data_IF_522533998803
#
_entry.id   IF_522533998803
#
_cell.length_a   1.000
_cell.length_b   1.000
_cell.length_c   1.000
_cell.angle_alpha   90.00
_cell.angle_beta   90.00
_cell.angle_gamma   90.00
#
_symmetry.space_group_name_H-M   'P 1'
#
loop_
_entity.id
_entity.type
_entity.pdbx_description
1 polymer ?
#
# COMPACT_ATOMS: atom_id res chain seq x y z
N UNK A 1 -64.55 -10.46 16.16
CA UNK A 1 -63.83 -9.17 16.62
C UNK A 1 -62.58 -9.34 17.64
N UNK A 2 -62.74 -10.58 17.75
CA UNK A 2 -61.15 -11.49 18.61
C UNK A 2 -60.12 -11.75 18.09
N UNK A 3 -60.67 -12.03 16.57
CA UNK A 3 -59.90 -13.12 15.67
C UNK A 3 -58.99 -12.09 15.17
N UNK A 4 -59.38 -10.28 14.98
CA UNK A 4 -58.45 -9.46 14.20
C UNK A 4 -57.93 -8.74 15.45
N UNK A 5 -57.75 -9.14 16.68
CA UNK A 5 -56.68 -8.65 17.63
C UNK A 5 -55.71 -9.37 18.24
N UNK A 6 -56.12 -11.07 17.91
CA UNK A 6 -54.65 -11.97 18.24
C UNK A 6 -53.97 -11.73 17.24
N UNK A 7 -54.43 -11.68 15.44
CA UNK A 7 -53.46 -11.59 14.36
C UNK A 7 -53.13 -10.70 14.51
N UNK A 8 -53.68 -9.40 15.14
CA UNK A 8 -52.59 -7.73 15.17
C UNK A 8 -51.44 -8.19 16.78
N UNK A 9 -51.91 -8.98 17.46
CA UNK A 9 -51.04 -9.01 19.05
C UNK A 9 -49.88 -10.17 18.23
N UNK A 10 -50.29 -11.52 17.89
CA UNK A 10 -49.27 -12.17 16.66
C UNK A 10 -48.40 -11.19 15.92
N UNK A 11 -48.68 -10.79 15.17
CA UNK A 11 -47.74 -9.67 14.09
C UNK A 11 -46.82 -8.82 14.52
N UNK A 12 -47.19 -8.09 16.28
CA UNK A 12 -46.40 -7.46 17.02
C UNK A 12 -45.54 -8.65 17.75
N UNK A 13 -45.07 -9.15 18.34
CA UNK A 13 -44.78 -10.44 18.37
C UNK A 13 -43.57 -10.84 17.78
N UNK A 14 -43.65 -10.97 16.73
CA UNK A 14 -42.82 -11.18 15.66
C UNK A 14 -41.66 -10.11 15.46
N UNK A 15 -42.16 -9.06 15.95
CA UNK A 15 -41.04 -7.88 15.79
C UNK A 15 -40.65 -7.73 16.43
N UNK A 16 -40.32 -8.73 17.92
CA UNK A 16 -39.66 -8.14 18.76
C UNK A 16 -38.85 -9.19 18.74
N UNK A 17 -37.88 -10.29 17.63
CA UNK A 17 -37.18 -11.78 18.05
C UNK A 17 -36.11 -10.87 17.38
N UNK A 18 -35.69 -10.24 16.81
CA UNK A 18 -34.50 -9.67 16.15
C UNK A 18 -33.62 -8.71 17.59
N UNK A 19 -33.11 -9.70 17.90
CA UNK A 19 -32.32 -9.05 19.41
C UNK A 19 -30.95 -8.83 18.21
N UNK A 20 -30.25 -7.94 17.32
CA UNK A 20 -29.06 -7.74 16.73
C UNK A 20 -28.10 -8.15 17.85
N UNK A 21 -27.36 -9.54 17.59
CA UNK A 21 -26.12 -9.48 18.46
C UNK A 21 -24.82 -8.63 18.38
N UNK A 22 -24.74 -7.93 19.09
CA UNK A 22 -24.24 -7.07 19.26
C UNK A 22 -22.91 -7.86 19.47
N UNK A 23 -21.77 -7.77 18.23
CA UNK A 23 -20.97 -8.17 18.05
C UNK A 23 -20.10 -7.34 18.98
N UNK A 24 -19.66 -7.52 20.34
CA UNK A 24 -18.56 -6.57 20.71
C UNK A 24 -17.54 -6.98 20.06
N UNK A 25 -16.78 -6.02 19.31
CA UNK A 25 -15.15 -6.30 18.90
C UNK A 25 -14.63 -5.87 20.02
N UNK A 26 -14.39 -6.75 20.81
CA UNK A 26 -12.93 -6.98 21.67
C UNK A 26 -12.04 -5.85 22.03
N UNK A 27 -12.17 -4.82 22.07
CA UNK A 27 -11.28 -3.76 22.38
C UNK A 27 -10.01 -4.84 22.26
N UNK A 28 -8.42 -4.84 21.58
CA UNK A 28 -7.79 -5.57 21.60
C UNK A 28 -7.31 -4.93 23.13
N UNK A 29 -7.06 -6.42 24.29
CA UNK A 29 -6.90 -6.27 25.30
C UNK A 29 -5.92 -4.94 25.90
N UNK A 30 -6.00 -4.05 26.39
CA UNK A 30 -4.70 -3.00 27.04
C UNK A 30 -3.93 -3.86 27.92
N UNK A 31 -4.13 -4.91 28.20
CA UNK A 31 -3.35 -5.89 29.50
C UNK A 31 -2.43 -6.56 28.62
N UNK A 32 -2.60 -6.57 26.94
CA UNK A 32 -1.30 -7.64 26.11
C UNK A 32 0.13 -6.49 25.91
N UNK A 33 -0.12 -5.61 26.76
CA UNK A 33 1.02 -4.75 26.21
C UNK A 33 1.59 -3.92 27.35
N UNK A 34 2.98 -4.15 27.61
CA UNK A 34 3.56 -4.12 28.99
C UNK A 34 3.27 -1.85 29.07
N UNK A 35 3.29 -1.53 30.09
CA UNK A 35 3.32 -0.30 30.71
C UNK A 35 4.01 0.37 30.48
N UNK A 36 5.77 -0.38 30.86
CA UNK A 36 7.07 0.00 30.69
C UNK A 36 7.94 -0.91 29.48
N UNK A 37 9.18 -0.20 28.89
CA UNK A 37 9.95 -0.82 28.46
C UNK A 37 11.01 -1.14 29.43
N UNK A 38 11.23 -2.59 28.94
CA UNK A 38 12.32 -4.05 29.70
C UNK A 38 13.57 -3.37 30.11
N UNK A 39 13.78 -2.35 29.19
CA UNK A 39 15.16 -1.42 29.16
C UNK A 39 15.14 -0.26 29.84
N UNK A 40 16.33 0.08 30.91
CA UNK A 40 16.66 0.99 31.50
C UNK A 40 16.49 2.38 30.52
N UNK A 41 15.65 3.05 30.40
CA UNK A 41 16.24 4.24 29.95
C UNK A 41 16.06 5.79 30.56
N UNK A 42 16.80 5.19 31.75
CA UNK A 42 17.00 6.58 32.79
C UNK A 42 17.56 7.26 32.34
N UNK A 43 19.15 7.47 31.39
CA UNK A 43 19.93 8.59 30.46
C UNK A 43 19.06 8.61 29.46
N UNK A 44 18.13 8.65 28.74
CA UNK A 44 17.79 9.54 28.26
C UNK A 44 17.04 10.88 28.57
N UNK A 45 17.50 12.00 27.73
CA UNK A 45 16.85 13.29 27.91
C UNK A 45 15.50 13.43 27.58
N UNK A 46 14.30 13.46 28.17
CA UNK A 46 13.52 14.72 27.07
C UNK A 46 13.45 15.54 26.78
N UNK A 47 14.09 15.95 25.57
CA UNK A 47 14.03 17.04 24.72
C UNK A 47 12.48 16.60 23.33
N UNK A 48 11.12 17.27 23.51
CA UNK A 48 10.50 17.14 22.94
C UNK A 48 10.62 17.46 21.13
N UNK A 49 11.59 16.76 20.81
CA UNK A 49 12.14 17.23 19.54
C UNK A 49 11.16 16.14 18.65
N UNK A 50 9.96 16.64 18.27
CA UNK A 50 9.19 15.61 17.16
C UNK A 50 10.06 15.84 15.02
N UNK A 51 11.50 16.01 15.57
CA UNK A 51 12.39 16.57 14.28
C UNK A 51 12.12 14.25 13.29
N UNK A 52 11.58 14.55 12.42
CA UNK A 52 11.26 13.50 11.26
C UNK A 52 12.92 12.22 11.86
N UNK A 53 12.68 11.24 12.09
CA UNK A 53 13.65 10.33 12.86
C UNK A 53 15.32 10.44 11.53
N UNK A 54 15.11 10.56 10.07
CA UNK A 54 16.33 10.92 9.63
C UNK A 54 17.02 12.21 9.89
N UNK A 55 16.56 13.24 10.55
CA UNK A 55 17.11 14.37 11.16
C UNK A 55 18.41 14.09 12.27
N UNK A 56 17.90 12.98 13.01
CA UNK A 56 18.58 12.58 13.65
C UNK A 56 19.93 11.90 13.78
N UNK A 57 20.28 11.84 12.46
CA UNK A 57 21.27 11.31 11.84
C UNK A 57 22.27 12.28 11.20
N UNK A 58 21.62 13.55 10.96
CA UNK A 58 22.22 15.09 10.76
C UNK A 58 23.20 14.76 9.47
N UNK A 59 22.47 14.07 8.76
CA UNK A 59 23.15 13.52 7.11
C UNK A 59 22.55 14.18 6.09
N UNK A 60 22.54 15.26 5.50
CA UNK A 60 21.65 16.10 4.36
C UNK A 60 21.63 14.87 3.58
N UNK A 61 22.67 14.50 2.59
CA UNK A 61 22.48 13.45 1.52
C UNK A 61 21.20 12.81 1.65
N UNK A 62 21.51 11.70 3.06
CA UNK A 62 20.81 11.06 3.29
C UNK A 62 18.98 11.15 3.07
N UNK A 63 18.87 12.51 3.76
CA UNK A 63 17.31 13.63 3.71
C UNK A 63 17.15 13.68 2.56
N UNK A 64 17.74 14.34 1.60
CA UNK A 64 17.53 14.49 0.36
C UNK A 64 17.10 13.25 -0.96
N UNK A 65 17.66 11.79 -0.57
CA UNK A 65 17.02 10.63 -0.83
C UNK A 65 16.05 9.88 -0.61
N UNK A 66 16.08 10.14 0.78
CA UNK A 66 14.91 9.59 1.07
C UNK A 66 13.53 10.44 0.48
N UNK A 67 13.72 12.03 0.63
CA UNK A 67 12.59 12.59 -0.14
C UNK A 67 12.76 12.77 -1.42
N UNK A 68 13.52 12.03 -2.24
CA UNK A 68 13.20 12.09 -3.75
C UNK A 68 12.67 10.80 -4.19
N UNK A 69 12.75 9.68 -2.99
CA UNK A 69 12.38 8.10 -3.12
C UNK A 69 10.95 8.49 -3.03
N UNK A 70 10.62 9.06 -2.09
CA UNK A 70 9.03 9.14 -1.90
C UNK A 70 8.36 10.09 -2.86
N UNK A 71 9.12 10.68 -3.37
CA UNK A 71 8.56 11.44 -4.62
C UNK A 71 8.41 10.41 -6.35
N UNK A 72 9.51 9.98 -5.99
CA UNK A 72 9.51 9.11 -7.58
C UNK A 72 9.75 8.02 -7.86
N UNK A 73 9.44 6.74 -6.46
CA UNK A 73 9.39 5.55 -6.51
C UNK A 73 8.08 5.47 -7.14
N UNK A 74 8.54 4.28 -7.93
CA UNK A 74 7.23 3.81 -8.64
C UNK A 74 6.11 2.96 -7.99
N UNK A 75 6.94 2.13 -7.06
CA UNK A 75 5.91 1.26 -6.07
C UNK A 75 4.93 2.22 -5.38
N UNK A 76 5.59 3.18 -4.89
CA UNK A 76 5.02 4.18 -3.71
C UNK A 76 4.21 4.94 -4.58
N UNK A 77 3.84 5.05 -5.53
CA UNK A 77 3.36 5.79 -6.60
C UNK A 77 2.34 4.88 -7.21
N UNK A 78 2.42 3.85 -7.13
CA UNK A 78 1.28 3.21 -7.53
C UNK A 78 -0.04 2.38 -6.53
N UNK A 79 1.25 2.52 -5.44
CA UNK A 79 0.24 2.43 -3.50
C UNK A 79 -0.77 3.61 -3.85
N UNK A 80 -0.23 5.04 -3.94
CA UNK A 80 -1.05 6.25 -4.13
C UNK A 80 -2.28 6.13 -4.67
N UNK A 81 -1.98 5.83 -6.34
CA UNK A 81 -3.40 5.45 -7.38
C UNK A 81 -3.93 4.51 -6.41
N UNK A 82 -3.90 3.17 -5.67
CA UNK A 82 -4.64 2.49 -5.01
C UNK A 82 -5.47 3.20 -4.27
N UNK A 83 -4.82 4.17 -3.27
CA UNK A 83 -5.51 4.84 -2.50
C UNK A 83 -6.34 5.64 -2.92
N UNK A 84 -5.85 6.54 -4.13
CA UNK A 84 -7.34 7.33 -4.57
C UNK A 84 -8.39 6.33 -5.49
N UNK A 85 -8.14 5.35 -5.86
CA UNK A 85 -9.44 4.55 -6.48
C UNK A 85 -10.22 3.42 -5.08
N UNK A 86 -9.74 4.12 -4.08
CA UNK A 86 -10.01 3.12 -2.88
C UNK A 86 -11.38 4.33 -2.04
N UNK A 87 -10.31 5.78 -2.44
CA UNK A 87 -11.55 6.84 -2.06
C UNK A 87 -12.68 7.16 -3.01
N UNK A 88 -12.67 6.99 -4.30
CA UNK A 88 -13.72 6.58 -5.27
C UNK A 88 -14.76 5.57 -5.24
N UNK A 89 -14.03 4.13 -4.82
CA UNK A 89 -15.39 3.29 -4.45
C UNK A 89 -15.82 3.89 -2.96
N UNK A 90 -15.33 4.04 -2.36
CA UNK A 90 -16.08 4.97 -0.75
C UNK A 90 -17.38 6.03 -1.74
N UNK A 91 -16.81 7.06 -2.32
CA UNK A 91 -17.22 7.99 -2.77
C UNK A 91 -18.92 6.99 -3.96
N UNK A 92 -18.77 6.05 -4.99
CA UNK A 92 -19.76 5.16 -5.44
C UNK A 92 -20.67 4.71 -4.38
N UNK A 93 -20.02 4.45 -2.88
CA UNK A 93 -20.84 3.38 -2.12
C UNK A 93 -21.84 4.32 -1.50
N UNK A 94 -21.46 5.60 -1.11
CA UNK A 94 -22.29 6.64 -0.77
C UNK A 94 -22.99 7.04 -1.76
N UNK A 95 -22.87 7.31 -3.20
CA UNK A 95 -23.72 7.78 -4.15
C UNK A 95 -25.16 6.95 -4.30
N UNK A 96 -25.00 5.79 -3.60
CA UNK A 96 -26.46 4.49 -3.65
C UNK A 96 -26.97 5.35 -2.65
N UNK A 97 -27.23 6.31 -2.08
CA UNK A 97 -28.32 6.60 -1.12
C UNK A 97 -28.95 7.91 -1.86
N UNK A 98 -28.55 7.74 -3.15
CA UNK A 98 -29.05 9.23 -3.98
C UNK A 98 -29.76 8.43 -5.12
N UNK A 99 -31.44 8.57 -5.50
CA UNK A 99 -31.80 8.03 -6.66
C UNK A 99 -31.13 7.84 -7.96
N UNK A 100 -31.36 7.23 -8.45
CA UNK A 100 -30.65 6.67 -9.96
C UNK A 100 -31.56 7.49 -11.47
N UNK A 101 -30.76 8.15 -11.88
CA UNK A 101 -31.85 8.58 -13.06
C UNK A 101 -31.53 7.72 -14.89
N UNK A 102 -31.91 6.98 -15.13
CA UNK A 102 -31.62 6.60 -16.50
C UNK A 102 -32.82 7.00 -17.64
N UNK A 103 -31.89 7.70 -18.41
CA UNK A 103 -32.66 7.82 -19.88
C UNK A 103 -32.31 7.14 -20.72
N UNK A 104 -33.27 6.69 -21.84
CA UNK A 104 -33.13 5.46 -22.66
C UNK A 104 -33.65 6.18 -23.67
N UNK A 105 -32.94 6.05 -25.07
CA UNK A 105 -33.50 6.67 -26.48
C UNK A 105 -33.22 5.30 -27.34
N UNK A 106 -34.33 4.81 -28.06
CA UNK A 106 -33.93 3.71 -28.54
C UNK A 106 -35.04 3.62 -30.14
N UNK A 107 -34.29 3.70 -30.90
CA UNK A 107 -34.78 2.95 -32.63
C UNK A 107 -34.67 1.76 -33.40
N UNK A 108 -35.60 1.31 -33.59
CA UNK A 108 -35.80 0.21 -34.03
C UNK A 108 -36.61 0.01 -35.54
N UNK A 109 -35.64 -0.58 -36.58
CA UNK A 109 -36.27 -0.74 -37.76
C UNK A 109 -36.79 -2.06 -37.96
N UNK A 110 -37.46 -2.78 -38.13
CA UNK A 110 -37.89 -4.01 -38.68
C UNK A 110 -38.49 -4.13 -39.86
N UNK A 111 -37.81 -5.06 -40.87
CA UNK A 111 -38.33 -5.03 -42.00
C UNK A 111 -38.56 -6.83 -41.55
N UNK A 112 -40.44 -6.86 -41.98
CA UNK A 112 -40.82 -8.19 -41.87
C UNK A 112 -40.82 -8.92 -43.69
N UNK A 113 -40.60 -10.07 -43.94
CA UNK A 113 -41.17 -10.71 -44.98
C UNK A 113 -41.97 -11.50 -44.99
N UNK A 114 -43.05 -11.45 -45.43
CA UNK A 114 -43.80 -12.34 -45.67
C UNK A 114 -43.48 -13.87 -46.40
N UNK A 115 -42.75 -14.69 -45.85
CA UNK A 115 -42.50 -16.03 -46.86
C UNK A 115 -43.65 -16.96 -47.02
N UNK A 116 -44.67 -17.48 -48.20
CA UNK A 116 -45.59 -18.21 -48.14
C UNK A 116 -46.37 -17.64 -48.19
N UNK A 117 -46.77 -16.59 -48.58
CA UNK A 117 -48.08 -15.80 -48.41
C UNK A 117 -47.99 -14.99 -49.93
N UNK A 118 -48.98 -15.54 -50.73
CA UNK A 118 -48.72 -14.94 -52.45
C UNK A 118 -50.19 -13.90 -52.05
N UNK A 119 -50.27 -12.96 -52.17
CA UNK A 119 -51.85 -11.98 -52.20
C UNK A 119 -51.50 -11.33 -53.65
N UNK A 120 -52.38 -11.21 -54.48
CA UNK A 120 -52.32 -10.69 -55.57
C UNK A 120 -51.78 -9.02 -55.57
N UNK A 121 -51.01 -7.76 -55.82
CA UNK A 121 -50.72 -6.93 -55.71
C UNK A 121 -50.64 -6.44 -54.18
N UNK A 122 -50.05 -7.03 -53.05
CA UNK A 122 -49.53 -7.03 -52.17
C UNK A 122 -48.22 -7.13 -52.02
N UNK A 123 -47.50 -6.15 -51.58
CA UNK A 123 -46.20 -5.97 -50.92
C UNK A 123 -45.52 -7.46 -49.83
N UNK A 124 -44.73 -8.02 -50.19
CA UNK A 124 -44.78 -9.41 -49.73
C UNK A 124 -44.02 -9.09 -48.06
N UNK A 125 -43.48 -7.56 -48.04
CA UNK A 125 -42.70 -7.47 -47.21
C UNK A 125 -43.35 -5.95 -46.12
N UNK A 126 -43.36 -5.83 -45.32
CA UNK A 126 -43.30 -4.52 -44.68
C UNK A 126 -42.10 -4.20 -44.02
N UNK A 127 -41.73 -2.61 -44.04
CA UNK A 127 -40.82 -2.43 -42.38
C UNK A 127 -41.96 -1.31 -41.60
N UNK A 128 -41.04 -1.66 -40.57
CA UNK A 128 -41.33 -0.59 -39.45
C UNK A 128 -40.57 -0.32 -38.63
N UNK A 129 -40.62 1.02 -38.57
CA UNK A 129 -39.41 1.55 -37.59
C UNK A 129 -40.27 1.84 -36.89
N UNK A 130 -39.47 2.09 -34.94
CA UNK A 130 -40.15 2.14 -33.99
C UNK A 130 -39.26 3.05 -32.96
N UNK A 131 -39.69 3.84 -32.46
CA UNK A 131 -38.84 5.12 -31.80
C UNK A 131 -39.17 4.81 -30.40
N UNK A 132 -38.41 4.98 -29.59
CA UNK A 132 -38.65 4.46 -27.65
C UNK A 132 -37.73 5.78 -27.16
N UNK A 133 -38.46 6.57 -26.14
CA UNK A 133 -37.52 7.35 -25.19
C UNK A 133 -38.01 7.08 -23.57
N UNK A 134 -37.24 7.28 -22.66
CA UNK A 134 -37.92 7.02 -21.37
C UNK A 134 -36.77 7.76 -20.57
N UNK A 135 -37.61 8.16 -19.54
CA UNK A 135 -37.08 8.68 -18.55
C UNK A 135 -37.11 7.51 -16.98
N UNK A 136 -36.10 6.80 -16.48
CA UNK A 136 -36.25 6.22 -15.22
C UNK A 136 -35.80 6.32 -14.28
N UNK A 137 -36.66 6.38 -13.14
CA UNK A 137 -35.94 6.68 -11.85
C UNK A 137 -36.36 5.83 -11.02
N UNK A 138 -35.26 5.33 -10.36
CA UNK A 138 -35.28 4.37 -9.37
C UNK A 138 -34.36 5.15 -7.90
N UNK A 139 -34.87 4.25 -7.19
CA UNK A 139 -34.73 5.23 -5.72
C UNK A 139 -34.55 4.24 -4.45
N UNK A 140 -33.62 3.52 -3.94
CA UNK A 140 -33.79 2.47 -2.90
C UNK A 140 -33.55 3.14 -1.63
N UNK A 141 -35.32 3.30 -0.63
CA UNK A 141 -35.10 4.10 0.74
C UNK A 141 -34.34 3.16 1.60
N UNK A 142 -33.24 3.84 2.25
CA UNK A 142 -32.09 3.50 3.21
C UNK A 142 -32.67 3.26 4.85
N UNK A 143 -34.12 2.80 4.98
CA UNK A 143 -34.93 2.56 5.80
C UNK A 143 -34.36 1.59 7.32
N UNK A 144 -33.52 0.82 6.83
CA UNK A 144 -32.75 -0.02 7.54
C UNK A 144 -31.34 0.50 7.73
N UNK A 145 -30.43 1.49 7.12
CA UNK A 145 -29.45 1.87 6.96
C UNK A 145 -28.57 1.22 6.55
N UNK A 146 -28.96 0.12 5.70
CA UNK A 146 -28.11 -0.67 5.11
C UNK A 146 -26.44 -0.44 4.22
N UNK A 147 -27.52 0.68 3.10
CA UNK A 147 -26.93 1.92 2.36
C UNK A 147 -25.13 2.40 3.02
N UNK A 148 -25.92 3.10 4.16
CA UNK A 148 -25.22 3.58 5.25
C UNK A 148 -23.88 3.52 5.49
N UNK A 149 -24.56 1.70 6.19
CA UNK A 149 -23.33 0.84 6.57
C UNK A 149 -22.28 0.75 5.87
N UNK A 150 -22.82 0.33 4.51
CA UNK A 150 -22.47 -0.28 3.43
C UNK A 150 -20.95 1.11 2.71
N UNK A 151 -21.32 2.06 3.09
CA UNK A 151 -20.75 3.11 3.03
C UNK A 151 -19.71 3.82 3.55
N UNK A 152 -20.14 3.73 5.15
CA UNK A 152 -19.28 3.65 5.95
C UNK A 152 -18.11 2.17 6.19
N UNK A 153 -18.64 1.39 5.61
CA UNK A 153 -17.54 -0.02 5.62
C UNK A 153 -16.31 0.43 4.54
N UNK A 154 -16.63 1.09 3.40
CA UNK A 154 -15.99 1.19 2.29
C UNK A 154 -15.21 2.62 2.57
N UNK A 155 -15.68 3.61 3.63
CA UNK A 155 -14.84 4.61 4.27
C UNK A 155 -14.23 4.06 5.17
N UNK A 156 -14.38 2.97 6.22
CA UNK A 156 -13.11 2.06 6.75
C UNK A 156 -12.04 1.46 5.82
N UNK A 157 -12.60 1.02 4.69
CA UNK A 157 -11.48 0.60 3.94
C UNK A 157 -10.46 1.40 3.32
N UNK A 158 -10.88 2.66 2.90
CA UNK A 158 -10.14 3.92 2.73
C UNK A 158 -8.91 4.25 3.75
N UNK A 159 -9.75 4.55 5.10
CA UNK A 159 -8.93 4.61 6.09
C UNK A 159 -7.57 3.63 6.52
N UNK A 160 -8.30 1.82 5.91
CA UNK A 160 -7.42 1.56 5.96
C UNK A 160 -6.19 1.54 5.25
N UNK A 161 -6.62 1.65 4.13
CA UNK A 161 -5.71 1.82 2.89
C UNK A 161 -4.70 3.01 2.17
N UNK A 162 -5.02 4.07 3.22
CA UNK A 162 -4.14 5.30 3.41
C UNK A 162 -3.15 4.59 4.73
N UNK A 163 -3.47 4.19 5.66
CA UNK A 163 -2.70 3.86 7.07
C UNK A 163 -1.64 2.95 6.16
N UNK A 164 -1.93 1.83 5.51
CA UNK A 164 -0.47 1.01 4.23
C UNK A 164 -0.24 2.02 3.93
N UNK A 165 -0.59 3.07 2.93
CA UNK A 165 0.02 3.44 2.14
C UNK A 165 1.20 4.93 3.15
N UNK A 166 0.92 5.17 4.14
CA UNK A 166 1.97 5.49 4.66
C UNK A 166 3.06 4.70 5.97
N UNK A 167 2.47 3.34 6.11
CA UNK A 167 3.63 2.39 6.38
C UNK A 167 4.06 2.11 5.22
N UNK A 168 4.07 2.08 4.04
CA UNK A 168 4.96 1.63 2.90
C UNK A 168 5.92 3.11 2.86
N UNK A 169 5.23 4.36 3.06
CA UNK A 169 6.22 5.31 3.16
C UNK A 169 7.23 5.06 4.02
N UNK A 170 7.32 4.64 5.01
CA UNK A 170 7.84 4.92 5.99
C UNK A 170 9.00 3.60 6.17
N UNK A 171 8.52 2.72 5.37
CA UNK A 171 9.49 1.58 5.09
C UNK A 171 10.32 1.97 3.85
N UNK A 172 9.61 2.10 2.83
CA UNK A 172 10.87 2.82 1.99
C UNK A 172 11.96 3.82 2.17
N UNK A 173 11.60 4.83 3.40
CA UNK A 173 12.14 5.56 4.02
C UNK A 173 13.21 4.80 4.67
N UNK A 174 12.96 4.01 5.67
CA UNK A 174 14.00 3.23 5.65
C UNK A 174 15.07 2.08 4.98
N UNK A 175 14.05 1.47 4.04
CA UNK A 175 14.96 0.80 2.93
C UNK A 175 16.09 1.59 2.04
N UNK A 176 15.96 2.92 2.04
CA UNK A 176 16.73 3.91 1.40
C UNK A 176 18.18 4.22 2.43
N UNK A 177 17.62 3.96 3.87
CA UNK A 177 18.37 4.58 5.03
C UNK A 177 19.47 3.47 4.66
N UNK A 178 18.90 2.03 4.83
CA UNK A 178 19.48 0.80 4.96
C UNK A 178 20.62 0.86 3.70
N UNK A 179 19.75 0.71 2.39
CA UNK A 179 21.21 0.68 1.45
C UNK A 179 21.68 1.47 1.46
N UNK A 180 21.92 3.24 1.65
CA UNK A 180 22.41 4.48 1.75
C UNK A 180 23.65 4.01 2.97
N UNK A 181 23.78 3.48 3.97
CA UNK A 181 24.77 2.73 4.82
C UNK A 181 25.17 1.51 4.46
N UNK A 182 24.68 1.01 3.16
CA UNK A 182 25.57 -0.14 3.08
C UNK A 182 26.38 0.26 1.84
N UNK A 183 25.99 0.86 0.92
CA UNK A 183 26.53 1.63 0.02
C UNK A 183 28.03 1.72 0.39
N UNK A 184 27.80 2.94 1.57
CA UNK A 184 28.89 3.61 2.04
C UNK A 184 30.27 2.70 2.90
N UNK A 185 29.26 1.46 3.55
CA UNK A 185 30.32 0.27 3.99
C UNK A 185 31.07 -0.12 3.02
N UNK A 186 30.19 -0.62 2.32
CA UNK A 186 31.18 -1.44 0.93
C UNK A 186 32.47 -0.38 -0.17
N UNK A 187 31.83 0.96 0.13
CA UNK A 187 33.04 1.78 -0.26
C UNK A 187 34.12 1.88 0.84
N UNK A 188 33.93 1.63 2.22
CA UNK A 188 35.38 1.46 2.73
C UNK A 188 35.91 0.05 2.87
N UNK A 189 35.14 -0.88 2.31
CA UNK A 189 35.61 -2.03 2.28
C UNK A 189 36.44 -2.46 1.00
N UNK A 190 35.79 -1.43 -0.04
CA UNK A 190 37.28 -1.32 -1.18
C UNK A 190 38.42 -0.67 -0.50
N UNK A 191 38.18 0.55 -0.01
CA UNK A 191 39.36 1.18 -0.21
C UNK A 191 40.09 0.89 0.85
N UNK A 192 39.75 -0.30 1.76
CA UNK A 192 40.76 -1.16 2.55
C UNK A 192 41.12 -2.61 1.92
N UNK A 193 40.59 -2.90 1.21
CA UNK A 193 41.25 -3.98 -0.22
C UNK A 193 42.05 -3.39 -0.76
N UNK A 194 42.02 -2.07 -1.25
CA UNK A 194 42.90 -1.78 -2.23
C UNK A 194 44.18 -1.51 -1.67
N UNK A 195 44.15 -0.78 -0.26
CA UNK A 195 45.32 -0.84 0.35
C UNK A 195 46.30 -2.29 1.00
N UNK A 196 45.24 -3.50 1.14
CA UNK A 196 45.60 -4.73 0.82
C UNK A 196 46.66 -5.00 0.21
N UNK A 197 45.82 -5.07 -0.91
CA UNK A 197 46.94 -5.31 -2.27
C UNK A 197 47.52 -4.59 -2.69
N UNK A 198 47.99 -3.16 -2.51
CA UNK A 198 49.15 -2.78 -2.85
C UNK A 198 50.15 -3.34 -1.85
N UNK A 199 49.68 -3.70 -0.36
CA UNK A 199 50.84 -4.54 0.57
C UNK A 199 51.18 -5.74 0.40
N UNK A 200 50.58 -6.67 -0.59
CA UNK A 200 50.17 -7.95 -1.03
C UNK A 200 51.15 -7.89 -2.63
N UNK A 201 51.46 -6.87 -3.11
CA UNK A 201 52.03 -6.54 -4.20
C UNK A 201 53.64 -5.84 -3.86
N UNK A 202 53.54 -5.24 -2.97
CA UNK A 202 54.71 -4.73 -2.55
C UNK A 202 55.75 -5.84 -2.10
N UNK A 203 55.11 -6.91 -0.93
CA UNK A 203 55.82 -8.17 -0.45
C UNK A 203 56.20 -8.85 -1.64
N UNK A 204 55.05 -9.01 -2.59
CA UNK A 204 55.73 -9.88 -4.05
C UNK A 204 56.89 -9.60 -4.66
N UNK A 205 57.09 -7.75 -4.87
CA UNK A 205 58.15 -7.10 -5.51
C UNK A 205 59.54 -7.56 -4.45
N UNK A 206 59.08 -7.52 -3.05
CA UNK A 206 60.34 -7.47 -1.99
C UNK A 206 60.82 -9.52 -2.31
N UNK A 207 59.76 -10.58 -1.77
CA UNK A 207 60.29 -11.68 -2.44
C UNK A 207 60.60 -12.09 -3.61
N UNK A 208 60.43 -11.67 -4.63
CA UNK A 208 61.03 -11.76 -5.83
C UNK A 208 62.29 -11.33 -5.86
N UNK A 209 62.69 -9.98 -5.47
CA UNK A 209 64.10 -9.70 -5.32
C UNK A 209 65.16 -10.75 -4.74
N UNK A 210 64.58 -11.17 -3.53
CA UNK A 210 65.39 -12.27 -2.20
C UNK A 210 65.49 -13.42 -3.16
N UNK A 211 64.10 -13.66 -4.05
CA UNK A 211 64.30 -15.08 -5.06
C UNK A 211 65.44 -14.97 -5.95
N UNK A 212 65.45 -13.83 -6.27
CA UNK A 212 66.50 -13.56 -7.51
C UNK A 212 68.03 -13.70 -7.11
N UNK A 213 68.30 -12.97 -5.79
CA UNK A 213 69.36 -13.31 -4.91
C UNK A 213 69.80 -14.97 -4.11
N UNK A 214 68.73 -15.79 -4.55
CA UNK A 214 69.11 -17.01 -4.13
C UNK A 214 68.36 -17.31 -2.56
N UNK A 215 68.04 -15.95 -2.10
CA UNK A 215 67.87 -16.06 -0.53
C UNK A 215 66.13 -16.26 -0.29
N UNK A 216 65.51 -16.71 -0.82
CA UNK A 216 64.20 -17.14 -0.59
C UNK A 216 63.87 -18.13 -1.65
N UNK A 217 62.71 -19.02 -1.30
CA UNK A 217 62.21 -20.17 -1.86
C UNK A 217 61.38 -20.09 -2.87
N UNK A 218 61.04 -21.07 -3.77
CA UNK A 218 60.24 -20.95 -5.06
C UNK A 218 59.37 -20.93 -4.31
N UNK A 219 58.79 -21.72 -3.34
CA UNK A 219 57.32 -21.56 -2.35
C UNK A 219 56.80 -20.72 -1.84
N UNK A 220 58.06 -19.55 -1.05
CA UNK A 220 57.51 -18.29 -0.46
C UNK A 220 57.16 -17.38 -1.41
N UNK A 221 57.92 -17.39 -2.82
CA UNK A 221 57.55 -16.85 -3.93
C UNK A 221 55.83 -16.92 -4.93
N UNK A 222 55.55 -18.27 -4.76
CA UNK A 222 54.04 -18.60 -4.91
C UNK A 222 53.59 -18.22 -4.44
N UNK A 223 53.49 -18.47 -3.08
CA UNK A 223 52.39 -18.39 -1.71
C UNK A 223 52.28 -16.69 -1.84
N UNK A 224 53.36 -16.03 -1.89
CA UNK A 224 53.18 -14.29 -2.23
C UNK A 224 52.14 -14.15 -3.30
N UNK A 225 52.67 -14.99 -4.39
CA UNK A 225 52.13 -14.59 -5.53
C UNK A 225 50.43 -15.12 -5.27
N UNK A 226 50.13 -15.94 -5.00
CA UNK A 226 49.11 -16.81 -4.36
C UNK A 226 48.06 -15.78 -3.60
N UNK A 227 48.85 -14.93 -2.73
CA UNK A 227 48.23 -13.67 -1.55
C UNK A 227 47.62 -12.92 -2.74
N UNK A 228 48.61 -12.10 -3.31
CA UNK A 228 48.23 -11.00 -4.10
C UNK A 228 47.14 -11.16 -4.98
N UNK A 229 47.16 -12.12 -5.89
CA UNK A 229 45.84 -12.77 -6.73
C UNK A 229 44.58 -13.01 -6.21
N UNK A 230 44.81 -13.36 -4.25
CA UNK A 230 43.21 -13.75 -3.98
C UNK A 230 42.85 -12.14 -3.48
N UNK A 231 43.44 -11.43 -3.10
CA UNK A 231 43.36 -9.80 -2.72
C UNK A 231 42.77 -9.17 -4.01
N UNK A 232 43.56 -9.10 -5.29
CA UNK A 232 42.62 -8.89 -6.69
C UNK A 232 41.51 -8.99 -6.80
N UNK A 233 41.23 -10.62 -6.31
CA UNK A 233 40.09 -11.47 -7.00
C UNK A 233 38.68 -10.43 -5.53
N UNK A 234 39.11 -10.62 -4.86
CA UNK A 234 38.03 -9.71 -3.76
C UNK A 234 38.22 -8.78 -3.79
N UNK A 235 38.98 -7.58 -4.55
CA UNK A 235 39.19 -6.39 -4.55
C UNK A 235 37.87 -6.22 -6.21
N UNK A 236 38.13 -6.88 -6.84
CA UNK A 236 37.16 -7.64 -8.11
C UNK A 236 35.40 -7.32 -7.56
N UNK A 237 35.71 -8.59 -6.54
CA UNK A 237 34.34 -8.73 -6.43
C UNK A 237 33.82 -7.19 -5.34
N UNK A 238 34.38 -6.50 -4.53
CA UNK A 238 33.56 -5.52 -4.03
C UNK A 238 33.26 -4.79 -5.06
N UNK A 239 33.88 -4.33 -5.79
CA UNK A 239 33.64 -3.52 -7.35
C UNK A 239 31.89 -3.75 -7.57
N UNK A 240 32.13 -5.10 -7.97
CA UNK A 240 30.93 -5.20 -8.65
C UNK A 240 29.58 -5.47 -7.17
N UNK A 241 30.25 -5.58 -6.27
CA UNK A 241 28.91 -5.51 -4.88
C UNK A 241 28.75 -4.02 -5.04
N UNK A 242 29.39 -3.05 -5.02
CA UNK A 242 28.98 -1.45 -5.26
C UNK A 242 28.22 -0.88 -6.30
N UNK A 243 28.39 -1.70 -7.53
CA UNK A 243 27.51 -1.01 -8.33
C UNK A 243 26.06 -2.04 -8.41
N UNK A 244 25.66 -2.70 -7.41
CA UNK A 244 24.86 -3.75 -7.17
C UNK A 244 24.18 -3.05 -6.20
N UNK A 245 24.68 -2.39 -5.22
CA UNK A 245 23.97 -1.50 -4.60
C UNK A 245 23.32 -0.28 -4.88
N UNK A 246 24.67 0.49 -5.90
CA UNK A 246 24.01 1.49 -6.25
C UNK A 246 23.32 1.22 -7.30
N UNK A 247 23.16 0.37 -7.89
CA UNK A 247 21.70 -0.11 -8.72
C UNK A 247 20.03 0.01 -7.93
N UNK A 248 20.77 -0.86 -7.30
CA UNK A 248 19.29 -0.87 -6.02
C UNK A 248 19.10 -0.03 -5.16
N UNK A 249 20.11 1.18 -4.95
CA UNK A 249 19.20 2.47 -4.70
C UNK A 249 19.09 3.12 -5.41
N UNK A 250 19.17 3.75 -6.86
CA UNK A 250 18.92 4.16 -7.70
C UNK A 250 17.60 3.66 -8.40
N UNK A 251 17.37 2.32 -8.20
CA UNK A 251 15.98 1.86 -8.34
C UNK A 251 14.91 1.86 -7.45
N UNK A 252 15.07 2.37 -5.93
CA UNK A 252 14.69 2.82 -4.78
C UNK A 252 14.30 4.55 -4.97
N UNK A 253 15.05 5.04 -5.47
CA UNK A 253 14.45 6.53 -5.75
C UNK A 253 14.02 7.00 -7.03
N UNK A 254 13.97 6.35 -7.86
CA UNK A 254 13.35 6.30 -9.06
C UNK A 254 13.94 6.85 -10.04
N UNK A 255 15.53 6.36 -10.19
CA UNK A 255 16.69 6.64 -11.14
C UNK A 255 16.93 5.59 -12.07
N UNK A 256 17.53 6.24 -13.10
CA UNK A 256 17.82 4.59 -14.30
C UNK A 256 19.07 4.08 -13.57
N UNK A 257 19.17 2.63 -13.33
CA UNK A 257 20.06 2.11 -12.40
C UNK A 257 21.15 1.55 -13.34
N UNK A 258 21.78 2.87 -13.58
CA UNK A 258 23.69 2.96 -14.56
C UNK A 258 24.55 2.09 -13.52
N UNK A 259 24.42 2.16 -12.25
CA UNK A 259 25.32 1.43 -11.64
C UNK A 259 26.32 2.09 -11.02
N UNK A 260 26.46 3.63 -11.33
CA UNK A 260 27.18 4.84 -11.09
C UNK A 260 26.72 5.73 -9.87
N UNK A 261 26.96 5.92 -8.50
CA UNK A 261 26.74 6.53 -7.73
C UNK A 261 27.85 7.65 -7.31
N UNK A 262 27.18 8.94 -7.63
CA UNK A 262 28.90 9.91 -7.28
C UNK A 262 28.41 10.36 -5.93
N UNK A 263 29.59 9.95 -4.94
CA UNK A 263 29.85 10.27 -4.30
C UNK A 263 30.51 11.49 -3.76
N UNK A 264 29.59 12.62 -3.58
CA UNK A 264 31.06 13.82 -3.62
C UNK A 264 31.25 14.41 -2.12
N UNK A 265 31.55 12.95 -1.20
CA UNK A 265 31.68 13.54 0.30
C UNK A 265 32.61 12.66 1.12
N UNK A 266 33.40 13.40 1.68
CA UNK A 266 34.37 12.52 3.06
C UNK A 266 33.41 11.99 3.73
N UNK A 267 32.47 10.53 4.22
CA UNK A 267 31.45 10.29 4.98
C UNK A 267 32.41 10.88 6.29
N UNK A 268 31.85 10.92 7.86
CA UNK A 268 32.16 10.52 8.76
C UNK A 268 31.17 9.65 9.37
N UNK A 269 31.61 8.79 10.23
CA UNK A 269 30.13 8.24 11.02
C UNK A 269 29.37 9.49 11.47
N UNK A 270 28.21 9.22 11.50
CA UNK A 270 27.27 10.17 11.92
C UNK A 270 27.36 10.01 13.63
N UNK A 271 27.37 11.31 14.36
CA UNK A 271 27.18 10.95 16.03
C UNK A 271 25.65 10.79 15.66
N UNK A 272 24.90 9.56 16.25
CA UNK A 272 23.42 9.84 16.52
C UNK A 272 23.68 10.65 17.80
N UNK A 273 22.72 11.44 17.61
CA UNK A 273 21.44 12.41 18.76
C UNK A 273 20.54 11.38 19.14
N UNK A 274 20.82 11.15 20.34
CA UNK A 274 19.61 9.69 20.79
C UNK A 274 18.37 10.73 20.62
N UNK A 275 17.53 10.13 20.18
CA UNK A 275 15.98 11.06 19.98
C UNK A 275 15.31 11.22 21.83
N UNK A 276 14.80 11.56 21.95
CA UNK A 276 13.80 11.99 23.21
C UNK A 276 13.57 10.40 23.41
N UNK A 277 12.41 10.32 24.99
CA UNK A 277 12.39 8.94 25.80
C UNK A 277 11.19 8.47 24.80
N UNK A 278 11.45 7.23 24.07
CA UNK A 278 10.43 6.94 23.23
C UNK A 278 9.19 7.06 24.07
N UNK A 279 7.89 6.86 22.59
CA UNK A 279 6.56 6.88 23.97
C UNK A 279 6.47 5.61 24.22
N UNK A 280 5.68 5.22 25.56
CA UNK A 280 5.61 4.12 26.18
C UNK A 280 5.14 3.08 25.12
N UNK A 281 4.78 1.50 25.97
CA UNK A 281 4.94 0.45 24.61
C UNK A 281 3.11 0.72 24.03
N UNK A 282 2.47 0.86 24.75
CA UNK A 282 0.79 1.17 24.20
C UNK A 282 0.75 1.98 23.47
N UNK A 283 1.56 3.27 23.59
CA UNK A 283 1.73 4.44 23.02
C UNK A 283 2.26 4.22 21.30
N UNK A 284 3.21 3.85 21.46
CA UNK A 284 3.49 2.77 20.07
C UNK A 284 3.18 1.72 19.22
N UNK A 285 2.58 0.88 20.02
CA UNK A 285 1.30 0.36 19.05
C UNK A 285 0.18 1.07 18.27
N UNK A 286 -0.22 2.25 19.12
CA UNK A 286 -1.20 2.81 18.54
C UNK A 286 -1.00 3.79 17.55
N UNK A 287 0.71 4.16 17.32
CA UNK A 287 1.19 4.93 16.78
C UNK A 287 1.45 4.30 15.40
N UNK A 288 1.47 2.61 15.13
CA UNK A 288 1.77 2.20 14.64
C UNK A 288 0.53 2.16 13.09
N UNK A 289 1.40 2.48 11.55
CA UNK A 289 0.39 2.12 11.28
C UNK A 289 -0.40 0.96 9.90
N UNK A 290 0.83 -0.27 10.54
CA UNK A 290 0.18 -1.56 10.54
C UNK A 290 -1.19 -1.87 11.29
N UNK A 291 -0.84 -1.83 12.52
CA UNK A 291 -1.75 -1.87 13.37
C UNK A 291 -3.18 -1.27 13.23
N UNK A 292 -3.18 0.43 12.74
CA UNK A 292 -4.03 1.15 12.36
C UNK A 292 -4.97 0.67 11.20
N UNK A 293 -4.09 0.40 9.99
CA UNK A 293 -4.59 -0.22 8.97
C UNK A 293 -5.80 -1.77 9.37
N UNK A 294 -5.04 -2.47 9.91
CA UNK A 294 -5.30 -3.99 10.56
C UNK A 294 -7.15 -3.51 11.35
N UNK A 295 -6.79 -2.61 12.54
CA UNK A 295 -8.22 -2.38 13.26
C UNK A 295 -9.13 -1.64 12.43
N UNK A 296 -8.86 -0.33 11.16
CA UNK A 296 -10.10 0.21 9.81
C UNK A 296 -10.17 -1.49 9.45
N UNK A 297 -9.27 -2.14 9.05
CA UNK A 297 -10.37 -3.62 8.34
C UNK A 297 -11.03 -4.24 8.94
N UNK A 298 -10.88 -4.97 10.55
CA UNK A 298 -11.66 -4.90 11.46
C UNK A 298 -13.14 -4.35 11.36
N UNK A 299 -12.95 -2.79 11.49
CA UNK A 299 -14.29 -1.90 11.37
C UNK A 299 -15.21 -1.84 10.36
N UNK A 300 -14.30 -2.26 8.93
CA UNK A 300 -15.04 -2.35 7.97
C UNK A 300 -15.53 -4.10 7.88
N UNK A 301 -15.19 -4.45 8.23
CA UNK A 301 -15.88 -6.37 8.06
C UNK A 301 -16.82 -6.52 8.87
N UNK A 302 -17.03 -5.68 10.42
CA UNK A 302 -17.68 -5.57 11.48
C UNK A 302 -19.28 -4.80 10.87
N UNK A 303 -19.02 -3.81 9.88
CA UNK A 303 -19.83 -3.00 9.35
C UNK A 303 -20.46 -3.63 8.11
N UNK A 304 -19.91 -4.93 7.34
CA UNK A 304 -20.44 -5.30 6.79
C UNK A 304 -21.40 -6.83 6.69
N UNK A 305 -20.46 -7.21 8.03
CA UNK A 305 -21.56 -8.11 9.03
C UNK A 305 -22.72 -7.41 8.64
N UNK A 306 -22.69 -6.35 9.42
CA UNK A 306 -24.24 -5.01 9.84
C UNK A 306 -25.41 -5.48 8.90
N UNK A 307 -24.51 -5.04 7.36
CA UNK A 307 -25.15 -4.91 6.25
C UNK A 307 -25.62 -5.98 5.58
N UNK A 308 -24.73 -7.68 5.44
CA UNK A 308 -25.68 -8.80 5.74
C UNK A 308 -26.66 -9.18 6.53
N UNK A 309 -26.41 -9.00 7.78
CA UNK A 309 -27.96 -8.73 8.09
C UNK A 309 -29.07 -8.20 8.31
N UNK A 310 -28.58 -6.86 7.42
CA UNK A 310 -29.98 -5.80 7.43
C UNK A 310 -30.16 -6.33 5.67
N UNK A 311 -29.53 -7.42 5.08
CA UNK A 311 -29.81 -8.14 3.59
C UNK A 311 -31.05 -9.06 4.05
N UNK A 312 -31.54 -9.44 4.70
CA UNK A 312 -32.23 -9.96 5.47
C UNK A 312 -33.71 -9.41 5.73
N UNK A 313 -33.48 -7.80 5.31
CA UNK A 313 -34.77 -7.11 5.92
C UNK A 313 -35.29 -6.94 4.27
N UNK A 314 -36.30 -6.67 4.18
CA UNK A 314 -37.48 -6.36 2.96
C UNK A 314 -36.43 -4.70 2.27
N UNK A 315 -36.09 -5.06 1.10
CA UNK A 315 -35.83 -3.17 0.72
C UNK A 315 -37.18 -2.71 0.21
N UNK A 316 -37.23 -1.39 0.19
CA UNK A 316 -38.49 -0.53 -0.41
C UNK A 316 -37.70 0.36 -1.68
N UNK A 317 -38.18 0.29 -2.72
CA UNK A 317 -37.83 0.71 -3.83
C UNK A 317 -38.79 1.54 -4.31
N UNK A 318 -38.66 2.94 -4.66
CA UNK A 318 -40.05 3.63 -5.52
C UNK A 318 -39.84 3.05 -7.09
N UNK A 319 -40.63 2.43 -7.21
CA UNK A 319 -40.86 2.62 -9.09
C UNK A 319 -40.85 3.62 -10.11
N UNK A 320 -40.56 3.78 -10.84
CA UNK A 320 -41.04 4.57 -11.98
C UNK A 320 -42.42 5.06 -11.98
N UNK A 321 -43.56 4.21 -11.73
CA UNK A 321 -45.01 4.72 -12.07
C UNK A 321 -45.06 5.81 -10.81
N UNK A 322 -45.00 6.00 -10.17
CA UNK A 322 -45.16 7.51 -9.60
C UNK A 322 -44.87 8.81 -10.14
N UNK A 323 -44.39 8.98 -10.81
CA UNK A 323 -44.04 10.16 -11.96
C UNK A 323 -44.92 10.28 -12.77
N UNK A 324 -45.51 11.11 -13.13
CA UNK A 324 -46.71 11.31 -14.02
C UNK A 324 -46.17 11.07 -15.58
N UNK A 325 -46.52 9.95 -16.25
CA UNK A 325 -46.30 9.19 -18.12
C UNK A 325 -46.63 10.32 -18.61
N UNK A 326 -46.02 11.65 -19.46
CA UNK A 326 -45.80 11.88 -20.00
C UNK A 326 -46.37 11.41 -21.84
N UNK A 327 -47.27 10.93 -22.02
CA UNK A 327 -47.51 10.23 -23.00
C UNK A 327 -48.49 11.86 -23.89
N UNK A 328 -47.40 11.88 -25.08
CA UNK A 328 -47.85 12.92 -26.53
C UNK A 328 -49.28 12.38 -26.84
#
# INVERSE_FOLDING_TARGET
MIFRNLVFTFLIFLFFSCQSRKSEISSIDDDLTPDNWSADLKNLQSENNTSFWTESFNIPELTRLIIISNKNNPDLAAMCERLIAQGEDATIAGAKILPVFNANLGGTRTKRNLIGFNFPNSETSFTSNSFNSGLNISWELDLWGKIRDSRNSAKKRFEATSSDYKAARLSLSGQVAKSWFTLIENSFQIQLVQKTTETYSKNLSFINDRYQRGIATALEQKLAEASLRSSQATLAQRVRIQETLSRNLQEMIGEYPNGKFDRNSSFALPKLVLPALPPTPSQVVELRYDISSAKHRVEASGLELKVANKNLLPSFVLPPSFLPSFSP
#
